data_IF_404932494286
#
_entry.id   IF_404932494286
#
_cell.length_a   1.000
_cell.length_b   1.000
_cell.length_c   1.000
_cell.angle_alpha   90.00
_cell.angle_beta   90.00
_cell.angle_gamma   90.00
#
_symmetry.space_group_name_H-M   'P 1'
#
loop_
_entity.id
_entity.type
_entity.pdbx_description
1 polymer ?
#
# COMPACT_ATOMS: atom_id res chain seq x y z
N UNK A 1 -15.94 6.63 -20.29
CA UNK A 1 -15.01 5.20 -20.72
C UNK A 1 -15.28 3.91 -20.11
N UNK A 2 -15.81 3.37 -21.01
CA UNK A 2 -16.05 1.69 -20.67
C UNK A 2 -15.05 1.08 -20.61
N UNK A 3 -14.81 0.54 -19.13
CA UNK A 3 -13.64 -0.51 -19.14
C UNK A 3 -14.27 -1.83 -19.35
N UNK A 4 -13.21 -2.38 -20.89
CA UNK A 4 -13.71 -3.45 -21.26
C UNK A 4 -14.22 -4.43 -19.83
N UNK A 5 -14.71 -5.26 -20.12
CA UNK A 5 -15.44 -6.66 -19.31
C UNK A 5 -14.34 -8.18 -20.13
N UNK A 6 -12.91 -7.88 -19.94
CA UNK A 6 -11.90 -8.61 -20.39
C UNK A 6 -12.02 -10.05 -19.55
N UNK A 7 -11.70 -10.84 -20.59
CA UNK A 7 -12.14 -12.25 -19.38
C UNK A 7 -10.99 -12.55 -18.32
N UNK A 8 -10.07 -11.58 -18.38
CA UNK A 8 -8.92 -11.88 -16.66
C UNK A 8 -10.63 -11.37 -16.21
N UNK A 9 -11.38 -9.79 -16.06
CA UNK A 9 -11.74 -9.93 -14.93
C UNK A 9 -12.83 -10.59 -14.69
N UNK A 10 -13.61 -11.42 -16.18
CA UNK A 10 -14.40 -12.65 -15.79
C UNK A 10 -14.18 -13.59 -14.88
N UNK A 11 -12.61 -13.97 -15.41
CA UNK A 11 -11.90 -14.83 -14.69
C UNK A 11 -11.69 -14.96 -13.38
N UNK A 12 -11.52 -13.30 -12.93
CA UNK A 12 -11.21 -13.15 -11.49
C UNK A 12 -12.55 -13.12 -10.64
N UNK A 13 -13.30 -12.74 -11.37
CA UNK A 13 -14.82 -12.83 -10.45
C UNK A 13 -15.58 -14.35 -10.28
N UNK A 14 -15.03 -15.39 -11.33
CA UNK A 14 -15.30 -16.88 -11.03
C UNK A 14 -14.45 -17.32 -10.26
N UNK A 15 -13.27 -17.22 -10.28
CA UNK A 15 -12.37 -17.19 -9.10
C UNK A 15 -12.92 -17.15 -7.69
N UNK A 16 -13.44 -15.93 -7.17
CA UNK A 16 -13.69 -15.25 -5.71
C UNK A 16 -15.29 -15.74 -6.08
N UNK A 17 -15.61 -16.59 -7.02
CA UNK A 17 -17.37 -16.92 -6.63
C UNK A 17 -17.47 -18.07 -5.61
N UNK A 18 -18.26 -17.68 -5.13
CA UNK A 18 -18.65 -18.65 -3.58
C UNK A 18 -19.06 -20.19 -4.36
N UNK A 19 -19.12 -20.11 -5.80
CA UNK A 19 -19.10 -22.12 -6.07
C UNK A 19 -17.79 -22.40 -6.48
N UNK A 20 -16.75 -21.70 -6.88
CA UNK A 20 -15.40 -21.92 -7.12
C UNK A 20 -14.98 -22.28 -5.17
N UNK A 21 -14.99 -21.04 -4.64
CA UNK A 21 -14.74 -21.55 -3.27
C UNK A 21 -15.47 -22.66 -2.76
N UNK A 22 -16.37 -23.17 -2.56
CA UNK A 22 -17.17 -24.10 -1.89
C UNK A 22 -17.02 -25.48 -2.67
N UNK A 23 -16.26 -25.16 -4.08
CA UNK A 23 -16.18 -26.62 -4.71
C UNK A 23 -14.59 -26.63 -4.34
N UNK A 24 -13.54 -25.51 -4.83
CA UNK A 24 -12.24 -26.04 -3.96
C UNK A 24 -12.19 -26.77 -2.58
N UNK A 25 -12.95 -26.41 -1.84
CA UNK A 25 -12.82 -26.52 -0.69
C UNK A 25 -13.07 -28.02 -0.55
N UNK A 26 -14.30 -28.76 -1.46
CA UNK A 26 -14.74 -30.00 -1.52
C UNK A 26 -13.11 -30.74 -2.27
N UNK A 27 -12.79 -30.11 -3.27
CA UNK A 27 -12.00 -30.78 -4.00
C UNK A 27 -10.55 -31.40 -2.97
N UNK A 28 -10.41 -30.56 -2.02
CA UNK A 28 -9.40 -30.34 -1.44
C UNK A 28 -9.63 -31.21 -0.40
N UNK A 29 -10.86 -31.44 0.45
CA UNK A 29 -11.29 -32.95 1.06
C UNK A 29 -11.11 -34.09 -0.09
N UNK A 30 -11.10 -34.07 -1.04
CA UNK A 30 -10.86 -35.34 -2.01
C UNK A 30 -9.36 -35.52 -1.93
N UNK A 31 -8.75 -34.57 -1.90
CA UNK A 31 -6.95 -34.82 -2.11
C UNK A 31 -6.76 -35.19 -0.40
N UNK A 32 -7.08 -35.37 0.65
CA UNK A 32 -7.06 -35.11 2.05
C UNK A 32 -7.66 -36.83 1.87
N UNK A 33 -9.11 -37.50 1.16
CA UNK A 33 -9.22 -38.89 1.46
C UNK A 33 -8.14 -39.53 0.63
N UNK A 34 -7.62 -38.86 -0.37
CA UNK A 34 -6.62 -39.81 -0.79
C UNK A 34 -5.41 -40.05 -0.22
N UNK A 35 -4.95 -38.90 0.34
CA UNK A 35 -3.71 -39.22 1.04
C UNK A 35 -3.98 -39.91 2.40
N UNK A 36 -5.41 -40.14 2.74
CA UNK A 36 -5.75 -41.27 3.96
C UNK A 36 -6.07 -42.67 3.74
N UNK A 37 -5.82 -42.60 2.29
CA UNK A 37 -5.90 -44.45 1.49
C UNK A 37 -7.30 -44.73 1.00
N UNK A 38 -8.28 -43.74 1.10
CA UNK A 38 -9.39 -43.66 0.40
C UNK A 38 -9.53 -43.46 -0.94
N UNK A 39 -10.61 -44.43 -2.09
CA UNK A 39 -10.56 -43.71 -2.99
C UNK A 39 -9.68 -44.74 -4.22
N UNK A 40 -7.82 -45.25 -3.75
CA UNK A 40 -7.54 -46.13 -4.63
C UNK A 40 -6.92 -44.92 -6.46
N UNK A 41 -7.18 -45.62 -7.43
CA UNK A 41 -7.04 -45.24 -8.73
C UNK A 41 -7.84 -44.31 -8.76
N UNK A 42 -9.24 -44.33 -8.23
CA UNK A 42 -10.11 -43.19 -8.89
C UNK A 42 -10.09 -42.19 -7.65
N UNK A 43 -9.43 -41.83 -7.15
CA UNK A 43 -9.30 -40.79 -6.36
C UNK A 43 -9.27 -39.00 -7.34
N UNK A 44 -8.71 -39.10 -8.75
CA UNK A 44 -9.24 -37.81 -9.16
C UNK A 44 -10.81 -37.59 -9.68
N UNK A 45 -11.32 -38.89 -10.21
CA UNK A 45 -13.09 -38.79 -9.99
C UNK A 45 -13.62 -38.02 -8.63
N UNK A 46 -13.29 -39.09 -7.46
CA UNK A 46 -13.75 -38.56 -5.87
C UNK A 46 -13.86 -36.89 -5.77
N UNK A 47 -12.06 -36.60 -6.36
CA UNK A 47 -11.81 -34.98 -6.56
C UNK A 47 -12.88 -33.89 -7.38
N UNK A 48 -12.94 -34.72 -8.35
CA UNK A 48 -14.10 -33.84 -9.28
C UNK A 48 -15.32 -33.94 -8.93
N UNK A 49 -15.84 -34.99 -8.39
CA UNK A 49 -17.34 -35.21 -7.87
C UNK A 49 -17.59 -34.06 -6.66
N UNK A 50 -16.49 -34.05 -5.74
CA UNK A 50 -16.48 -33.38 -4.71
C UNK A 50 -16.96 -31.97 -5.08
N UNK A 51 -15.32 -31.01 -5.85
CA UNK A 51 -15.69 -30.09 -6.57
C UNK A 51 -17.04 -29.49 -6.67
N UNK A 52 -17.41 -30.44 -7.58
CA UNK A 52 -18.62 -29.98 -8.57
C UNK A 52 -20.28 -30.11 -7.35
N UNK A 53 -19.98 -31.42 -6.13
CA UNK A 53 -20.94 -31.12 -5.12
C UNK A 53 -21.13 -29.61 -4.47
N UNK A 54 -19.62 -29.55 -3.76
CA UNK A 54 -19.19 -28.52 -3.34
C UNK A 54 -19.87 -27.07 -3.80
N UNK A 55 -19.36 -26.77 -5.80
CA UNK A 55 -19.83 -25.74 -6.54
C UNK A 55 -21.48 -25.25 -6.64
N UNK A 56 -21.90 -26.76 -6.33
CA UNK A 56 -23.86 -26.66 -6.60
C UNK A 56 -24.50 -26.20 -5.08
N UNK A 57 -23.49 -26.82 -4.18
CA UNK A 57 -24.55 -26.39 -2.71
C UNK A 57 -24.02 -24.69 -2.22
N UNK A 58 -23.33 -23.81 -2.77
CA UNK A 58 -22.66 -22.74 -2.58
C UNK A 58 -23.83 -21.92 -2.86
N UNK A 59 -24.29 -20.97 -1.74
CA UNK A 59 -25.31 -19.64 -1.66
C UNK A 59 -25.32 -19.12 -2.69
N UNK A 60 -26.45 -18.66 -3.03
CA UNK A 60 -26.76 -17.47 -3.77
C UNK A 60 -26.54 -16.36 -3.76
N UNK A 61 -26.23 -15.39 -4.61
CA UNK A 61 -25.54 -13.91 -4.26
C UNK A 61 -26.56 -13.25 -3.49
N UNK A 62 -26.31 -12.44 -2.64
CA UNK A 62 -27.55 -11.07 -2.35
C UNK A 62 -27.62 -9.98 -2.85
N UNK A 63 -28.62 -9.20 -3.24
CA UNK A 63 -28.43 -8.18 -4.18
C UNK A 63 -28.00 -7.50 -3.30
N UNK A 64 -26.72 -6.35 -3.73
CA UNK A 64 -26.32 -5.00 -3.40
C UNK A 64 -27.54 -4.16 -3.19
N UNK A 65 -27.80 -3.28 -2.21
CA UNK A 65 -28.67 -2.42 -1.98
C UNK A 65 -28.43 -1.30 -2.40
N UNK A 66 -27.10 -0.78 -2.27
CA UNK A 66 -26.14 0.64 -2.99
C UNK A 66 -26.48 0.84 -4.32
N UNK A 67 -27.09 0.11 -5.21
CA UNK A 67 -26.47 0.20 -6.85
C UNK A 67 -28.27 1.23 -6.96
N UNK A 68 -28.04 2.37 -6.70
CA UNK A 68 -28.80 3.52 -7.05
C UNK A 68 -29.03 3.74 -8.24
N UNK A 69 -30.58 3.99 -9.11
CA UNK A 69 -29.86 4.89 -10.57
C UNK A 69 -30.29 6.37 -10.08
N UNK A 70 -28.89 6.77 -9.82
CA UNK A 70 -28.88 8.12 -10.34
C UNK A 70 -27.80 8.72 -11.68
N UNK A 71 -27.77 8.78 -12.82
CA UNK A 71 -27.24 9.86 -13.24
C UNK A 71 -27.64 10.75 -13.21
N UNK A 72 -26.17 12.03 -12.35
CA UNK A 72 -26.36 13.21 -12.35
C UNK A 72 -26.13 13.97 -13.47
N UNK A 73 -26.67 14.97 -14.30
CA UNK A 73 -26.78 16.19 -14.90
C UNK A 73 -25.62 17.00 -14.78
N UNK A 74 -24.80 17.68 -15.70
CA UNK A 74 -23.68 18.59 -16.06
C UNK A 74 -24.27 19.84 -15.55
N UNK A 75 -23.92 20.37 -14.65
CA UNK A 75 -23.79 22.22 -14.41
C UNK A 75 -23.65 22.81 -16.07
N UNK A 76 -24.56 23.13 -16.92
CA UNK A 76 -24.29 23.94 -17.59
C UNK A 76 -23.42 25.79 -17.62
N UNK A 77 -22.75 25.97 -18.57
CA UNK A 77 -21.57 27.17 -17.86
C UNK A 77 -22.85 28.89 -17.54
N UNK A 78 -22.52 29.38 -16.79
CA UNK A 78 -23.09 30.30 -15.86
C UNK A 78 -22.28 31.47 -16.94
N UNK A 79 -23.33 32.39 -17.50
CA UNK A 79 -22.49 33.77 -18.09
C UNK A 79 -22.27 34.73 -16.98
N UNK A 80 -20.46 35.44 -17.58
CA UNK A 80 -19.89 36.35 -16.34
C UNK A 80 -21.16 37.49 -16.99
N UNK A 81 -21.17 38.44 -15.73
CA UNK A 81 -21.61 39.96 -16.35
C UNK A 81 -20.21 40.50 -16.50
N UNK A 82 -20.56 41.77 -17.73
CA UNK A 82 -20.02 42.53 -17.87
C UNK A 82 -19.61 43.74 -16.98
N UNK A 83 -18.34 43.82 -16.32
CA UNK A 83 -18.05 45.57 -15.97
C UNK A 83 -18.35 46.80 -17.06
N UNK A 84 -19.26 47.26 -16.59
CA UNK A 84 -20.02 48.69 -17.04
C UNK A 84 -18.76 49.72 -17.09
N UNK A 85 -17.88 50.94 -17.61
CA UNK A 85 -17.03 51.65 -17.65
C UNK A 85 -17.61 52.62 -16.10
N UNK A 86 -16.51 53.21 -15.64
CA UNK A 86 -17.28 54.15 -14.89
C UNK A 86 -15.69 55.28 -15.71
N UNK A 87 -16.56 56.63 -15.05
CA UNK A 87 -15.93 57.65 -15.37
C UNK A 87 -14.14 58.31 -15.11
N UNK A 88 -13.73 59.12 -15.84
CA UNK A 88 -12.52 59.33 -15.63
C UNK A 88 -12.69 60.79 -14.32
N UNK A 89 -11.15 61.19 -14.21
CA UNK A 89 -11.30 61.79 -12.85
C UNK A 89 -11.59 63.52 -12.54
N UNK A 90 -11.33 63.65 -11.15
CA UNK A 90 -11.08 64.77 -10.48
C UNK A 90 -9.92 64.91 -9.85
N UNK A 91 -9.40 65.83 -10.40
CA UNK A 91 -7.48 65.94 -9.86
C UNK A 91 -7.60 66.63 -8.51
N UNK A 92 -7.21 65.62 -7.69
CA UNK A 92 -6.99 65.68 -5.83
C UNK A 92 -5.66 66.45 -5.73
N UNK A 93 -5.43 67.29 -4.55
CA UNK A 93 -4.76 67.71 -3.85
C UNK A 93 -3.33 67.23 -4.09
N UNK A 94 -2.16 68.31 -3.76
CA UNK A 94 -0.69 67.12 -3.25
C UNK A 94 -0.87 66.74 -2.35
N UNK A 95 -0.38 65.07 -2.08
CA UNK A 95 -0.55 64.66 -1.00
C UNK A 95 0.84 65.23 0.02
N UNK A 96 0.38 65.51 1.52
CA UNK A 96 1.73 65.79 1.90
C UNK A 96 3.08 65.05 2.23
N UNK A 97 4.16 64.80 2.19
CA UNK A 97 4.91 64.00 2.83
C UNK A 97 5.05 62.77 3.59
N UNK A 98 4.76 61.48 2.94
CA UNK A 98 4.61 60.16 4.10
C UNK A 98 5.93 59.89 4.73
N UNK A 99 5.93 59.46 6.45
CA UNK A 99 6.68 59.26 7.34
C UNK A 99 7.66 58.06 6.49
N UNK A 100 8.65 58.14 6.29
CA UNK A 100 9.52 56.58 6.10
C UNK A 100 9.16 55.74 6.60
N UNK A 101 9.06 54.21 6.06
CA UNK A 101 8.44 53.55 6.76
C UNK A 101 10.01 52.82 7.73
N UNK A 102 9.77 52.19 8.92
CA UNK A 102 10.11 51.78 10.08
C UNK A 102 10.52 50.50 9.33
N UNK A 103 12.29 50.25 9.43
CA UNK A 103 12.64 48.90 8.70
C UNK A 103 11.75 47.70 9.62
N UNK A 104 11.65 47.13 8.29
CA UNK A 104 10.58 45.54 8.16
C UNK A 104 11.76 44.60 9.13
N UNK A 105 11.06 44.18 10.79
CA UNK A 105 11.74 43.30 11.68
C UNK A 105 12.20 42.14 10.40
N UNK A 106 13.45 42.03 11.04
CA UNK A 106 14.42 40.79 10.25
C UNK A 106 13.63 39.24 10.76
N UNK A 107 12.93 38.58 9.17
CA UNK A 107 12.85 37.11 9.23
C UNK A 107 12.55 36.51 10.66
N UNK A 108 11.91 35.81 11.16
CA UNK A 108 12.42 35.27 12.21
C UNK A 108 12.81 33.69 11.60
N UNK A 109 13.60 33.15 12.02
CA UNK A 109 14.26 31.67 11.52
C UNK A 109 13.17 30.84 11.44
N UNK A 110 13.49 29.95 10.21
CA UNK A 110 12.37 29.00 9.85
C UNK A 110 12.35 27.76 10.50
N UNK A 111 11.18 27.42 10.88
CA UNK A 111 10.85 26.39 12.22
C UNK A 111 11.76 25.34 11.78
N UNK A 112 12.41 24.66 12.63
CA UNK A 112 13.24 23.14 12.39
C UNK A 112 11.95 22.32 12.09
N UNK A 113 11.95 21.50 11.07
CA UNK A 113 11.76 20.13 10.18
C UNK A 113 11.01 19.24 11.07
N UNK A 114 9.93 19.56 11.83
CA UNK A 114 9.46 18.13 12.14
C UNK A 114 9.62 17.08 11.74
N UNK A 115 10.05 15.81 12.89
CA UNK A 115 10.31 14.41 12.62
C UNK A 115 9.06 13.59 11.31
N UNK A 116 9.70 12.93 10.56
CA UNK A 116 8.98 12.30 9.75
C UNK A 116 8.00 10.91 10.86
N UNK A 117 7.09 11.24 10.90
CA UNK A 117 5.99 10.63 11.64
C UNK A 117 6.24 8.83 11.57
N UNK A 118 5.99 8.92 10.11
CA UNK A 118 6.12 7.08 9.48
C UNK A 118 7.58 6.86 9.86
N UNK A 119 8.88 7.15 9.51
CA UNK A 119 9.76 6.73 10.26
C UNK A 119 10.25 6.26 11.34
N UNK A 120 9.48 7.18 12.05
CA UNK A 120 9.04 7.17 13.76
C UNK A 120 7.89 6.53 14.42
N UNK A 121 6.94 5.71 13.09
CA UNK A 121 6.20 4.76 13.29
C UNK A 121 6.76 3.10 12.94
N UNK A 122 7.28 3.15 12.02
CA UNK A 122 8.29 2.02 11.49
C UNK A 122 9.66 1.43 12.72
N UNK A 123 10.20 2.98 13.19
CA UNK A 123 11.33 2.52 14.61
C UNK A 123 10.93 1.91 15.38
N UNK A 124 9.42 2.23 15.69
CA UNK A 124 8.50 1.77 16.51
C UNK A 124 8.31 0.82 16.89
N UNK A 125 7.84 0.04 15.51
CA UNK A 125 7.42 -0.92 14.96
C UNK A 125 8.42 -2.17 15.03
N UNK A 126 9.64 -1.81 14.55
CA UNK A 126 10.87 -2.61 14.05
C UNK A 126 11.38 -2.59 16.03
N UNK A 127 11.51 -1.95 16.91
CA UNK A 127 11.43 -1.96 18.18
C UNK A 127 10.79 -3.11 18.72
N UNK A 128 9.62 -3.76 18.20
CA UNK A 128 8.93 -4.85 18.49
C UNK A 128 9.74 -6.15 18.52
N UNK A 129 10.16 -6.41 17.09
CA UNK A 129 10.30 -7.35 16.31
C UNK A 129 12.11 -7.56 16.38
N UNK A 130 11.49 -8.84 16.32
CA UNK A 130 13.08 -9.86 17.13
C UNK A 130 13.20 -9.93 15.89
N UNK A 131 14.98 -8.85 15.90
CA UNK A 131 15.71 -8.25 14.78
C UNK A 131 17.10 -8.85 15.30
N UNK A 132 18.00 -10.01 14.50
CA UNK A 132 19.27 -10.16 15.22
C UNK A 132 20.03 -8.81 15.50
N UNK A 133 21.09 -9.08 16.45
CA UNK A 133 21.90 -7.73 16.11
C UNK A 133 22.78 -7.92 15.36
N UNK A 134 23.61 -6.57 15.14
CA UNK A 134 24.57 -6.47 13.90
C UNK A 134 24.27 -6.50 12.25
N UNK A 135 22.67 -6.42 12.28
CA UNK A 135 21.80 -6.10 10.68
C UNK A 135 21.83 -4.57 10.32
N UNK A 136 22.22 -3.92 10.79
CA UNK A 136 22.55 -2.68 10.50
C UNK A 136 21.24 -1.64 10.44
N UNK A 137 20.11 -2.60 10.94
CA UNK A 137 19.15 -1.56 11.11
C UNK A 137 19.04 -0.15 11.56
N UNK A 138 19.75 -0.33 12.70
CA UNK A 138 19.50 1.28 13.70
C UNK A 138 21.06 2.13 13.28
N UNK A 139 21.38 2.04 11.98
CA UNK A 139 22.33 3.03 11.64
C UNK A 139 21.69 3.29 10.19
N UNK A 140 20.90 2.56 9.50
CA UNK A 140 20.06 2.77 8.62
C UNK A 140 18.97 3.65 8.74
N UNK A 141 18.33 3.80 10.24
CA UNK A 141 17.33 4.17 10.49
C UNK A 141 17.81 5.61 10.63
N UNK A 142 18.95 5.50 11.52
CA UNK A 142 19.48 7.01 11.73
C UNK A 142 19.82 7.79 10.59
N UNK A 143 20.43 7.11 9.33
CA UNK A 143 21.07 7.68 8.28
C UNK A 143 19.58 7.91 7.76
N UNK A 144 18.48 7.68 7.69
CA UNK A 144 16.90 7.97 7.26
C UNK A 144 16.79 9.30 7.72
N UNK A 145 17.18 9.61 9.09
CA UNK A 145 16.74 10.68 10.18
C UNK A 145 17.78 11.87 8.95
N UNK A 146 18.91 11.42 9.08
CA UNK A 146 19.35 12.36 8.93
C UNK A 146 19.33 12.60 7.04
N UNK A 147 19.31 12.14 5.92
CA UNK A 147 18.66 12.15 4.82
C UNK A 147 17.55 13.18 5.06
N UNK A 148 16.47 13.30 5.73
CA UNK A 148 15.46 13.76 5.97
C UNK A 148 14.47 13.58 4.54
N UNK A 149 13.14 14.02 4.59
CA UNK A 149 12.17 13.25 3.83
C UNK A 149 11.98 13.68 2.21
N UNK A 150 12.23 12.31 1.41
CA UNK A 150 12.55 12.38 0.06
C UNK A 150 12.24 11.22 -0.20
N UNK A 151 12.25 10.89 -2.23
CA UNK A 151 11.05 10.21 -2.54
C UNK A 151 12.09 8.70 -2.06
N UNK A 152 13.33 8.82 -2.13
CA UNK A 152 14.50 7.76 -1.55
C UNK A 152 14.12 6.93 -0.35
N UNK A 153 13.96 7.83 0.26
CA UNK A 153 13.57 7.85 1.96
C UNK A 153 12.56 7.25 2.02
N UNK A 154 11.14 7.59 1.71
CA UNK A 154 9.92 7.55 1.67
C UNK A 154 9.91 5.67 1.03
N UNK A 155 10.36 5.37 -0.03
CA UNK A 155 10.46 4.50 -0.54
C UNK A 155 10.84 3.03 0.07
N UNK A 156 11.92 3.41 0.63
CA UNK A 156 12.98 2.08 1.94
C UNK A 156 11.89 2.17 3.34
N UNK A 157 11.46 3.23 3.93
CA UNK A 157 10.49 3.42 4.96
C UNK A 157 9.13 2.44 4.54
N UNK A 158 8.54 3.10 3.51
CA UNK A 158 7.26 2.67 3.44
C UNK A 158 6.98 0.82 2.94
N UNK A 159 8.14 0.67 2.31
CA UNK A 159 8.21 -0.56 1.33
C UNK A 159 9.52 -1.24 1.44
N UNK A 160 10.34 -0.86 0.71
CA UNK A 160 11.47 -1.89 0.76
C UNK A 160 12.25 -2.39 2.26
N UNK A 161 12.14 -1.87 3.45
CA UNK A 161 12.69 -1.89 4.57
C UNK A 161 10.99 -2.99 5.49
N UNK A 162 10.09 -2.49 5.33
CA UNK A 162 9.12 -3.61 5.72
C UNK A 162 8.99 -4.87 4.98
N UNK A 163 9.73 -5.12 3.64
CA UNK A 163 9.44 -6.31 2.77
C UNK A 163 10.73 -7.21 3.21
N UNK A 164 11.76 -6.16 3.41
CA UNK A 164 13.20 -7.09 3.58
C UNK A 164 12.92 -7.86 5.12
N UNK A 165 12.63 -7.09 6.24
CA UNK A 165 12.04 -7.68 7.72
C UNK A 165 11.34 -8.72 7.36
N UNK A 166 9.81 -8.19 6.41
CA UNK A 166 8.63 -9.57 6.69
C UNK A 166 9.86 -10.95 5.84
N UNK A 167 10.56 -10.86 4.75
CA UNK A 167 11.46 -12.04 4.43
C UNK A 167 12.18 -12.75 5.33
N UNK A 168 13.06 -11.53 6.39
CA UNK A 168 13.48 -12.30 7.73
C UNK A 168 12.79 -13.07 8.66
N UNK A 169 11.15 -12.65 8.95
CA UNK A 169 10.80 -13.48 9.76
C UNK A 169 10.14 -14.46 9.11
N UNK A 170 9.78 -14.34 7.94
CA UNK A 170 8.99 -15.98 7.45
C UNK A 170 10.39 -16.49 6.77
N UNK A 171 11.58 -16.41 6.75
CA UNK A 171 12.64 -17.11 6.78
C UNK A 171 13.28 -17.86 8.12
N UNK A 172 12.84 -17.15 9.22
CA UNK A 172 13.25 -17.86 10.83
C UNK A 172 12.31 -18.51 11.01
N UNK A 173 10.96 -18.21 10.28
CA UNK A 173 9.81 -19.08 10.58
C UNK A 173 9.64 -20.68 10.08
N UNK A 174 10.37 -20.73 8.67
CA UNK A 174 10.77 -21.79 8.04
C UNK A 174 12.09 -22.06 8.46
N UNK A 175 12.80 -21.77 9.49
CA UNK A 175 14.51 -22.31 9.63
C UNK A 175 14.72 -23.69 10.32
N UNK A 176 13.57 -24.27 10.96
CA UNK A 176 13.74 -25.71 11.86
C UNK A 176 13.56 -26.77 10.43
N UNK A 177 13.05 -26.47 9.46
CA UNK A 177 12.87 -27.34 7.99
C UNK A 177 13.74 -26.91 7.02
N UNK A 178 14.96 -26.10 6.84
CA UNK A 178 15.87 -25.44 6.06
C UNK A 178 16.50 -26.59 5.87
N UNK A 179 17.36 -26.77 4.47
CA UNK A 179 18.82 -27.83 4.39
C UNK A 179 19.60 -27.18 4.99
N UNK A 180 20.85 -27.97 4.79
CA UNK A 180 22.29 -27.83 5.48
C UNK A 180 22.78 -26.58 4.64
N UNK A 181 22.02 -26.11 3.61
CA UNK A 181 22.56 -25.54 2.31
C UNK A 181 21.86 -24.20 2.87
N UNK A 182 20.92 -23.95 3.45
CA UNK A 182 20.02 -22.99 3.76
C UNK A 182 20.77 -21.35 3.82
N UNK A 183 20.32 -20.51 3.30
CA UNK A 183 21.03 -19.12 3.28
C UNK A 183 20.91 -18.91 4.69
N UNK A 184 21.96 -18.08 5.66
CA UNK A 184 21.25 -17.04 6.96
C UNK A 184 20.85 -16.12 6.82
N UNK A 185 19.55 -16.34 7.06
CA UNK A 185 18.75 -14.95 6.89
C UNK A 185 18.93 -13.63 7.55
N UNK A 186 19.73 -13.76 8.81
CA UNK A 186 19.94 -12.35 9.10
C UNK A 186 21.00 -11.42 8.42
N UNK A 187 22.04 -12.59 7.85
CA UNK A 187 23.41 -12.74 7.35
C UNK A 187 22.33 -11.64 5.67
N UNK A 188 21.53 -12.26 5.20
CA UNK A 188 20.38 -12.05 4.61
C UNK A 188 20.04 -10.64 4.44
N UNK A 189 19.44 -10.41 5.88
CA UNK A 189 18.75 -8.93 5.92
C UNK A 189 19.71 -8.20 6.06
N UNK A 190 20.89 -8.16 6.41
CA UNK A 190 22.52 -7.58 6.68
C UNK A 190 22.65 -6.69 5.41
N UNK A 191 22.44 -7.97 4.65
CA UNK A 191 22.92 -7.55 3.31
C UNK A 191 21.76 -6.49 2.48
N UNK A 192 20.48 -6.94 2.88
CA UNK A 192 19.59 -5.85 2.24
C UNK A 192 19.77 -4.67 2.65
N UNK A 193 19.65 -4.68 4.19
CA UNK A 193 19.46 -3.30 4.97
C UNK A 193 21.03 -2.57 4.32
N UNK A 194 22.08 -3.20 4.34
CA UNK A 194 23.45 -2.66 3.43
C UNK A 194 23.13 -1.76 2.38
N UNK A 195 22.37 -2.52 1.30
CA UNK A 195 21.76 -1.73 0.10
C UNK A 195 21.50 -0.80 0.35
N UNK A 196 20.05 -0.56 1.17
CA UNK A 196 19.49 0.66 1.13
C UNK A 196 19.74 1.70 1.48
N UNK A 197 20.98 1.32 2.50
CA UNK A 197 21.54 2.09 2.79
C UNK A 197 22.27 3.03 2.04
N UNK A 198 23.25 2.26 1.07
CA UNK A 198 24.05 2.53 -0.23
C UNK A 198 22.95 3.18 -1.23
N UNK A 199 21.58 3.14 -0.83
CA UNK A 199 20.33 3.93 -2.03
C UNK A 199 20.62 5.59 -1.20
N UNK A 200 21.24 5.89 -0.09
CA UNK A 200 20.78 7.02 0.47
C UNK A 200 22.27 7.64 0.33
N UNK A 201 23.45 7.16 -0.18
CA UNK A 201 24.63 7.64 0.44
C UNK A 201 24.75 8.50 -1.38
#
# INVERSE_FOLDING_TARGET
>A
MATSDGPLRRALRYLESAKNLVGCAGGAVGVGLHYAGLGGNLWPGVVVGLYAVGALLAPGRRPDPSRGPTARPDPGPVAQPTPGALPVPVPAAPPAPEPEPDPEPAPAPAPEPEPDPELEALAAYLGTVPLPPGTGVDDLLTALREAGPGPVAQRIVRERLPVAVAGYLRARTWQPWAGPDAADPAAELGREVGRLAAELA
#
